data_IF_946142433359
#
_entry.id   IF_946142433359
#
_cell.length_a   1.000
_cell.length_b   1.000
_cell.length_c   1.000
_cell.angle_alpha   90.00
_cell.angle_beta   90.00
_cell.angle_gamma   90.00
#
_symmetry.space_group_name_H-M   'P 1'
#
loop_
_entity.id
_entity.type
_entity.pdbx_description
1 polymer ?
#
# COMPACT_ATOMS: atom_id res chain seq x y z
N UNK A 1 -11.10 -0.57 15.06
CA UNK A 1 -9.74 0.21 15.84
C UNK A 1 -8.61 0.41 14.78
N UNK A 2 -8.41 1.62 14.31
CA UNK A 2 -7.59 1.77 13.42
C UNK A 2 -6.32 1.39 13.01
N UNK A 3 -5.42 0.46 12.34
CA UNK A 3 -4.54 -0.01 12.54
C UNK A 3 -3.27 0.95 11.62
N UNK A 4 -2.58 1.29 11.95
CA UNK A 4 -1.40 2.11 11.12
C UNK A 4 -0.49 1.25 10.84
N UNK A 5 0.29 1.37 9.70
CA UNK A 5 1.78 0.66 8.91
C UNK A 5 2.47 1.69 8.48
N UNK A 6 3.63 1.69 8.66
CA UNK A 6 4.65 2.78 8.42
C UNK A 6 4.86 1.64 7.37
N UNK A 7 5.17 2.37 5.84
CA UNK A 7 5.88 1.96 4.10
C UNK A 7 6.85 2.91 3.61
N UNK A 8 7.24 2.63 2.73
CA UNK A 8 8.31 3.54 2.28
C UNK A 8 7.66 3.71 0.14
N UNK A 9 7.11 4.77 0.27
CA UNK A 9 6.40 5.17 -1.18
C UNK A 9 7.75 5.76 -2.05
N UNK A 10 7.36 5.55 -3.45
CA UNK A 10 8.68 6.13 -4.67
C UNK A 10 7.65 7.09 -4.98
N UNK A 11 8.10 7.77 -5.35
CA UNK A 11 7.80 9.49 -5.82
C UNK A 11 9.41 9.98 -7.05
N UNK A 12 9.21 9.90 -8.18
CA UNK A 12 10.20 10.43 -9.11
C UNK A 12 11.50 10.33 -8.28
N UNK A 13 11.76 8.67 -8.36
CA UNK A 13 12.97 8.32 -7.82
C UNK A 13 13.54 8.48 -6.48
N UNK A 14 12.98 8.93 -5.51
CA UNK A 14 13.12 8.64 -4.06
C UNK A 14 12.27 8.17 -3.61
N UNK A 15 12.65 7.96 -2.34
CA UNK A 15 12.09 6.50 -1.24
C UNK A 15 11.63 7.59 -0.22
N UNK A 16 10.19 8.06 0.25
CA UNK A 16 9.76 8.54 1.48
C UNK A 16 8.83 7.50 2.61
N UNK A 17 8.88 8.14 3.53
CA UNK A 17 8.34 7.18 4.67
C UNK A 17 7.45 7.70 4.86
N UNK A 18 6.15 7.07 4.70
CA UNK A 18 4.87 7.28 4.76
C UNK A 18 3.38 6.23 6.12
N UNK A 19 3.09 6.96 6.66
CA UNK A 19 2.32 5.98 7.50
C UNK A 19 0.74 6.01 6.94
N UNK A 20 0.20 5.00 6.34
CA UNK A 20 -0.77 4.26 6.06
C UNK A 20 -1.93 4.04 7.13
N UNK A 21 -3.18 4.32 6.93
CA UNK A 21 -3.89 3.56 7.59
C UNK A 21 -4.77 2.18 6.87
N UNK A 22 -4.33 0.77 7.17
CA UNK A 22 -4.94 0.16 6.61
C UNK A 22 -6.34 -0.37 6.67
N UNK A 23 -7.21 0.22 7.25
CA UNK A 23 -8.78 0.37 6.69
C UNK A 23 -9.16 0.86 5.41
N UNK A 24 -8.12 2.18 5.14
CA UNK A 24 -7.93 3.00 3.45
C UNK A 24 -7.44 2.20 2.69
N UNK A 25 -6.84 0.87 3.02
CA UNK A 25 -6.69 0.10 1.83
C UNK A 25 -7.28 -0.56 0.90
N UNK A 26 -7.36 -0.62 -0.67
CA UNK A 26 -8.76 -0.54 -1.02
C UNK A 26 -8.10 -2.15 -1.59
N UNK A 27 -6.58 -1.97 -2.56
CA UNK A 27 -5.90 -2.66 -2.82
C UNK A 27 -5.03 -2.93 -3.30
N UNK A 28 -3.65 -3.56 -3.27
CA UNK A 28 -2.43 -4.07 -3.25
C UNK A 28 -2.14 -4.99 -5.12
N UNK A 29 -1.26 -4.47 -5.96
CA UNK A 29 -0.75 -4.67 -7.06
C UNK A 29 0.30 -5.21 -6.67
N UNK A 30 0.36 -6.03 -7.19
CA UNK A 30 2.12 -7.56 -6.54
C UNK A 30 3.00 -6.82 -7.28
N UNK A 31 2.61 -7.07 -9.18
CA UNK A 31 3.37 -6.83 -10.21
C UNK A 31 4.29 -5.96 -10.03
N UNK A 32 3.57 -4.31 -10.36
CA UNK A 32 4.34 -3.12 -10.23
C UNK A 32 4.40 -2.56 -8.60
N UNK A 33 3.89 -2.96 -7.49
CA UNK A 33 4.19 -2.39 -6.38
C UNK A 33 3.44 -1.09 -6.06
N UNK A 34 2.08 -1.31 -6.51
CA UNK A 34 1.06 -0.44 -6.29
C UNK A 34 0.24 -0.09 -5.26
N UNK A 35 0.14 0.42 -3.95
CA UNK A 35 -0.84 0.46 -3.41
C UNK A 35 -2.20 1.69 -3.50
N UNK A 36 -3.14 1.21 -3.55
CA UNK A 36 -4.45 1.61 -4.01
C UNK A 36 -5.33 2.18 -2.81
N UNK A 37 -5.46 3.59 -2.94
CA UNK A 37 -6.11 3.47 -0.95
C UNK A 37 -7.47 4.31 -1.57
N UNK A 38 -8.68 3.75 -0.68
CA UNK A 38 -9.97 4.25 -0.61
C UNK A 38 -9.74 6.24 -0.12
N UNK A 39 -10.38 6.42 -1.11
CA UNK A 39 -10.63 8.78 -1.04
C UNK A 39 -11.77 8.24 -0.58
N UNK A 40 -12.07 9.57 0.38
CA UNK A 40 -13.73 9.69 0.49
C UNK A 40 -14.38 10.33 -0.36
N UNK A 41 -13.41 10.75 -1.28
CA UNK A 41 -14.78 11.70 -2.73
C UNK A 41 -14.29 10.88 -3.47
N UNK A 42 -15.59 11.06 -4.54
CA UNK A 42 -14.92 10.40 -6.03
C UNK A 42 -14.60 10.69 -6.95
N UNK A 43 -13.62 11.13 -6.74
CA UNK A 43 -11.74 11.41 -7.01
C UNK A 43 -11.47 11.19 -7.65
N UNK A 44 -11.56 9.72 -7.67
CA UNK A 44 -10.49 8.40 -8.31
C UNK A 44 -9.59 7.79 -7.07
N UNK A 45 -8.97 6.48 -7.31
CA UNK A 45 -8.19 5.62 -6.65
C UNK A 45 -6.84 6.86 -6.66
N UNK A 46 -6.78 6.59 -4.98
CA UNK A 46 -5.24 7.50 -4.97
C UNK A 46 -4.54 6.07 -4.78
N UNK A 47 -3.46 6.28 -5.77
CA UNK A 47 -2.69 4.79 -6.21
C UNK A 47 -0.95 5.50 -5.92
N UNK A 48 -0.36 4.84 -4.98
CA UNK A 48 1.04 4.85 -4.76
C UNK A 48 1.94 3.74 -5.11
N UNK A 49 3.09 4.59 -5.58
CA UNK A 49 4.08 3.32 -5.82
C UNK A 49 5.10 3.08 -4.41
N UNK A 50 5.07 1.87 -3.98
CA UNK A 50 6.03 1.33 -2.93
C UNK A 50 7.20 0.37 -2.98
N UNK A 51 8.02 0.62 -2.16
CA UNK A 51 9.03 -0.59 -2.30
C UNK A 51 8.80 -1.85 -1.94
N UNK A 52 9.12 -3.28 -2.79
CA UNK A 52 9.05 -4.44 -2.19
C UNK A 52 8.84 -4.67 -0.58
N UNK A 53 9.66 -4.33 0.12
CA UNK A 53 9.65 -4.22 1.13
C UNK A 53 8.10 -4.03 1.97
N UNK A 54 7.83 -2.19 1.57
CA UNK A 54 6.50 -2.39 1.84
C UNK A 54 5.75 -3.07 1.49
N UNK A 55 5.31 -4.14 0.65
CA UNK A 55 4.54 -4.93 0.49
C UNK A 55 5.04 -6.47 1.06
N UNK A 56 5.74 -6.80 1.07
CA UNK A 56 5.68 -7.65 1.74
C UNK A 56 5.55 -7.43 3.49
N UNK A 57 6.04 -6.68 3.91
CA UNK A 57 5.49 -5.77 5.53
C UNK A 57 4.11 -5.47 5.13
N UNK A 58 3.22 -5.49 4.07
CA UNK A 58 1.86 -5.30 4.26
C UNK A 58 1.18 -6.39 4.08
N UNK A 59 1.49 -7.66 3.93
CA UNK A 59 1.66 -8.99 3.17
C UNK A 59 1.11 -9.62 4.46
N UNK A 60 2.01 -9.20 5.75
CA UNK A 60 2.90 -9.84 6.79
C UNK A 60 1.42 -9.27 7.73
N UNK A 61 0.91 -7.90 7.54
CA UNK A 61 0.18 -7.41 8.51
C UNK A 61 -1.05 -7.23 8.83
N UNK A 62 -1.43 -7.47 6.95
CA UNK A 62 -2.84 -7.93 6.55
C UNK A 62 -2.88 -9.66 6.51
N UNK A 63 -2.17 -9.98 7.03
CA UNK A 63 -2.17 -11.95 6.96
C UNK A 63 -3.22 -12.71 5.66
N UNK A 64 -1.95 -11.94 4.49
CA UNK A 64 -2.73 -12.46 2.95
C UNK A 64 -1.60 -13.16 2.76
N UNK A 65 -1.74 -14.64 2.80
CA UNK A 65 -0.68 -15.43 2.01
C UNK A 65 -1.23 -15.00 0.26
N UNK A 66 0.06 -14.51 -0.11
CA UNK A 66 0.10 -14.56 -1.74
C UNK A 66 -0.20 -15.51 -2.36
N UNK A 67 -1.35 -15.60 -3.24
CA UNK A 67 -1.75 -16.81 -3.99
C UNK A 67 -1.24 -16.38 -5.25
N UNK A 68 0.30 -16.21 -5.89
CA UNK A 68 0.79 -16.50 -6.90
C UNK A 68 0.31 -17.54 -7.84
N UNK A 69 -0.85 -16.86 -8.79
CA UNK A 69 -1.16 -17.59 -9.95
C UNK A 69 0.05 -17.90 -10.52
#
# INVERSE_FOLDING_TARGET
MTKFVKIQSCYRGNTEDELINIDDISRICLGPNILFLRTPYNLGEHDIFITQNSVDKLLKVLDIIGEVE
#
